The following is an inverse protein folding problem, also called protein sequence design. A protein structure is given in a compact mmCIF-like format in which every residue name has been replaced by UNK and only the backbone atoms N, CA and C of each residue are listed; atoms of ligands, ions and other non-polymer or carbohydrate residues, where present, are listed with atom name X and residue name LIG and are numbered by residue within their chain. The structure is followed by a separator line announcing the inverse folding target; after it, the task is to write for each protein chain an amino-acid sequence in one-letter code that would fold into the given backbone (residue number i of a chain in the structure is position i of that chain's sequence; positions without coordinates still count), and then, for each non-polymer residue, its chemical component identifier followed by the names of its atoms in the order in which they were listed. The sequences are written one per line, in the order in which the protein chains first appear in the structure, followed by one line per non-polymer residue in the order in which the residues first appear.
data_IF_180861053311
#
_entry.id   IF_180861053311
#
_cell.length_a   1.000
_cell.length_b   1.000
_cell.length_c   1.000
_cell.angle_alpha   90.00
_cell.angle_beta   90.00
_cell.angle_gamma   90.00
#
_symmetry.space_group_name_H-M   'P 1'
#
loop_
_entity.id
_entity.type
_entity.pdbx_description
1 polymer ?
#
# COMPACT_ATOMS: atom_id res chain seq x y z
N UNK A 1 12.17 -18.44 -2.56
CA UNK A 1 11.07 -17.41 -2.65
C UNK A 1 11.71 -16.29 -3.71
N UNK A 2 11.60 -16.43 -4.79
CA UNK A 2 12.40 -15.34 -5.48
C UNK A 2 11.58 -14.08 -5.29
N UNK A 3 12.14 -12.91 -5.06
CA UNK A 3 11.51 -11.42 -5.10
C UNK A 3 9.98 -11.30 -6.41
N UNK A 4 8.99 -11.23 -6.13
CA UNK A 4 8.57 -11.02 -7.21
C UNK A 4 8.80 -9.91 -8.39
N UNK A 5 9.91 -8.99 -8.06
CA UNK A 5 10.67 -8.05 -8.96
C UNK A 5 11.77 -7.96 -8.64
N UNK A 6 12.50 -8.35 -9.32
CA UNK A 6 13.99 -8.03 -9.53
C UNK A 6 14.82 -7.34 -8.62
N UNK A 7 15.56 -7.77 -7.53
CA UNK A 7 16.28 -6.54 -6.68
C UNK A 7 16.88 -5.70 -7.49
N UNK A 8 16.12 -4.13 -7.85
CA UNK A 8 16.97 -3.15 -9.06
C UNK A 8 17.83 -2.53 -8.49
N UNK A 9 19.40 -2.94 -8.47
CA UNK A 9 20.75 -2.58 -7.82
C UNK A 9 20.61 -1.25 -8.14
N UNK A 10 21.60 -0.39 -7.19
CA UNK A 10 21.52 1.26 -7.35
C UNK A 10 21.83 1.56 -8.78
N UNK A 11 22.80 0.62 -9.25
CA UNK A 11 23.45 1.07 -10.62
C UNK A 11 22.56 0.86 -11.75
N UNK A 12 21.45 -0.84 -11.62
CA UNK A 12 21.12 -0.78 -12.94
C UNK A 12 19.77 0.85 -12.45
N UNK A 13 19.56 1.63 -11.91
CA UNK A 13 18.85 3.06 -11.60
C UNK A 13 19.93 3.86 -12.24
N UNK A 14 20.67 4.09 -11.72
CA UNK A 14 21.74 5.37 -12.33
C UNK A 14 21.77 5.34 -13.87
N UNK A 15 22.58 3.78 -14.49
CA UNK A 15 22.32 3.25 -15.98
C UNK A 15 20.55 3.75 -16.72
N UNK A 16 19.54 3.35 -15.97
CA UNK A 16 18.69 3.71 -16.72
C UNK A 16 18.30 5.37 -16.33
N UNK A 17 18.23 6.10 -15.58
CA UNK A 17 18.26 8.06 -15.69
C UNK A 17 19.03 8.24 -16.73
N UNK A 18 20.16 7.79 -16.80
CA UNK A 18 21.06 8.19 -17.63
C UNK A 18 20.66 8.50 -19.39
N UNK A 19 19.86 7.34 -19.23
CA UNK A 19 18.95 6.42 -20.64
C UNK A 19 17.46 7.30 -20.88
N UNK A 20 17.31 8.62 -19.59
CA UNK A 20 16.34 9.39 -19.58
C UNK A 20 15.37 8.53 -19.22
N UNK A 21 15.37 7.43 -18.57
CA UNK A 21 13.88 6.72 -18.28
C UNK A 21 13.83 6.93 -16.45
N UNK A 22 12.57 7.45 -16.18
CA UNK A 22 12.61 8.09 -15.13
C UNK A 22 12.01 6.62 -14.17
N UNK A 23 12.45 6.60 -13.10
CA UNK A 23 11.27 5.85 -12.28
C UNK A 23 10.24 6.33 -12.40
N UNK A 24 9.03 5.50 -12.33
CA UNK A 24 7.39 5.72 -12.01
C UNK A 24 7.52 6.35 -10.78
N UNK A 25 7.31 7.91 -10.43
CA UNK A 25 6.78 7.86 -9.35
C UNK A 25 5.18 7.76 -9.50
N UNK A 26 4.41 7.64 -8.38
CA UNK A 26 2.74 7.38 -8.65
C UNK A 26 2.69 9.16 -7.84
N UNK A 27 1.67 9.53 -8.99
CA UNK A 27 1.19 11.10 -9.05
C UNK A 27 0.08 11.01 -7.99
N UNK A 28 0.51 11.63 -6.63
CA UNK A 28 -0.51 11.88 -5.34
C UNK A 28 -2.20 12.41 -6.26
N UNK A 29 -2.65 11.46 -5.88
CA UNK A 29 -4.20 12.62 -5.96
C UNK A 29 -3.93 13.91 -5.71
N UNK A 30 -4.60 14.61 -6.86
CA UNK A 30 -5.11 16.34 -6.22
C UNK A 30 -6.32 16.69 -4.75
N UNK A 31 -5.25 17.29 -4.10
CA UNK A 31 -6.31 17.53 -2.80
C UNK A 31 -7.67 17.66 -2.74
N UNK A 32 -8.36 18.25 -3.41
CA UNK A 32 -9.67 18.74 -3.60
C UNK A 32 -10.47 16.94 -4.08
N UNK A 33 -9.52 16.10 -4.76
CA UNK A 33 -10.08 15.01 -5.06
C UNK A 33 -10.11 13.54 -3.66
N UNK A 34 -9.15 14.21 -3.10
CA UNK A 34 -8.71 13.08 -1.64
C UNK A 34 -9.36 13.37 -1.05
N UNK A 35 -10.12 12.42 -0.64
CA UNK A 35 -11.20 12.50 0.66
C UNK A 35 -10.42 11.84 2.09
N UNK A 36 -9.37 12.12 1.67
CA UNK A 36 -8.61 12.51 3.33
C UNK A 36 -7.64 13.48 3.45
N UNK A 37 -8.03 14.42 2.54
CA UNK A 37 -8.00 15.96 3.02
C UNK A 37 -9.03 16.87 3.49
N UNK A 38 -8.71 17.91 4.28
CA UNK A 38 -9.30 18.61 4.28
C UNK A 38 -10.31 19.65 3.24
N UNK A 39 -8.73 20.41 2.40
CA UNK A 39 -9.56 20.73 0.79
C UNK A 39 -10.64 19.90 0.19
N UNK A 40 -10.83 18.18 0.29
CA UNK A 40 -11.68 17.64 -0.10
C UNK A 40 -13.31 17.94 0.46
N UNK A 41 -13.13 17.78 1.89
CA UNK A 41 -14.37 18.39 2.49
C UNK A 41 -14.43 20.25 2.60
N UNK A 42 -14.01 20.72 2.71
CA UNK A 42 -14.18 21.97 2.48
C UNK A 42 -14.75 22.14 0.99
N UNK A 43 -14.15 21.97 0.27
CA UNK A 43 -14.75 22.16 -1.44
C UNK A 43 -16.37 21.13 -1.76
N UNK A 44 -16.32 20.44 -0.93
CA UNK A 44 -17.65 19.98 -0.89
C UNK A 44 -18.70 20.57 -0.14
N UNK A 45 -18.55 21.19 0.93
CA UNK A 45 -19.13 21.93 1.61
C UNK A 45 -19.74 23.07 0.81
N UNK A 46 -18.38 23.72 0.23
CA UNK A 46 -18.77 25.37 -0.50
C UNK A 46 -20.21 24.39 -1.60
N UNK A 47 -19.53 23.38 -2.26
CA UNK A 47 -20.63 23.59 -3.33
C UNK A 47 -21.96 22.75 -3.03
N UNK A 48 -22.41 22.43 -1.62
CA UNK A 48 -23.33 22.35 -1.35
C UNK A 48 -24.40 23.62 -0.68
N UNK A 49 -23.30 24.26 -0.09
CA UNK A 49 -23.69 26.21 0.16
C UNK A 49 -24.40 26.86 -1.34
N UNK A 50 -23.29 26.36 -2.09
CA UNK A 50 -23.74 27.09 -3.47
C UNK A 50 -24.78 26.46 -4.06
N UNK A 51 -25.32 24.96 -4.29
CA UNK A 51 -26.92 24.55 -4.73
C UNK A 51 -27.74 25.06 -3.50
N UNK A 52 -27.28 25.21 -2.21
CA UNK A 52 -28.62 25.97 -1.45
C UNK A 52 -28.87 27.07 -2.05
N UNK A 53 -28.03 27.84 -2.05
CA UNK A 53 -28.26 29.15 -2.63
C UNK A 53 -28.81 29.13 -4.10
N UNK A 54 -28.18 28.72 -5.13
CA UNK A 54 -28.84 28.37 -5.87
C UNK A 54 -30.46 28.05 -6.53
N UNK A 55 -30.35 27.51 -4.91
CA UNK A 55 -32.33 27.15 -5.09
C UNK A 55 -33.23 27.47 -4.81
N UNK A 56 -32.30 28.49 -3.46
CA UNK A 56 -33.27 29.55 -3.16
C UNK A 56 -33.23 30.93 -3.95
N UNK A 57 -32.55 31.51 -5.15
CA UNK A 57 -32.70 31.93 -6.14
C UNK A 57 -34.06 31.34 -7.17
N UNK A 58 -33.02 30.58 -7.23
CA UNK A 58 -34.17 29.68 -8.58
C UNK A 58 -36.00 30.08 -8.10
N UNK A 59 -36.40 29.87 -6.92
CA UNK A 59 -37.57 30.12 -6.42
C UNK A 59 -38.19 31.53 -7.05
N UNK A 60 -37.20 32.76 -7.42
CA UNK A 60 -37.52 34.22 -7.76
C UNK A 60 -37.35 34.33 -9.31
N UNK A 61 -36.15 33.32 -9.74
CA UNK A 61 -35.96 33.37 -10.97
C UNK A 61 -37.22 32.34 -12.24
N UNK A 62 -38.10 31.67 -11.24
CA UNK A 62 -38.69 31.12 -12.24
C UNK A 62 -37.61 29.81 -12.66
N UNK A 63 -36.41 29.19 -12.29
CA UNK A 63 -35.46 28.52 -12.93
C UNK A 63 -36.32 26.83 -11.86
N UNK A 64 -35.77 25.68 -12.64
CA UNK A 64 -36.45 24.30 -12.01
C UNK A 64 -35.79 23.88 -10.88
N UNK A 65 -36.14 24.00 -9.99
CA UNK A 65 -35.29 23.36 -8.66
C UNK A 65 -35.14 22.59 -8.44
N UNK A 66 -35.26 21.30 -9.13
CA UNK A 66 -34.79 19.73 -9.78
C UNK A 66 -33.51 19.72 -9.34
N UNK A 67 -32.80 20.55 -10.33
CA UNK A 67 -31.17 20.42 -10.59
C UNK A 67 -30.57 21.02 -9.46
N UNK A 68 -30.85 21.65 -8.67
CA UNK A 68 -30.25 22.19 -7.87
C UNK A 68 -30.76 21.24 -6.49
N UNK A 69 -31.97 20.83 -6.08
CA UNK A 69 -31.98 19.58 -5.31
C UNK A 69 -31.53 18.33 -5.35
N UNK A 70 -31.35 17.56 -6.51
CA UNK A 70 -30.89 16.95 -7.07
C UNK A 70 -29.46 16.87 -6.90
N UNK A 71 -28.56 17.77 -7.14
CA UNK A 71 -26.96 17.98 -6.72
C UNK A 71 -26.91 18.16 -5.38
N UNK A 72 -27.87 18.76 -4.31
CA UNK A 72 -27.50 18.51 -2.75
C UNK A 72 -27.96 17.35 -2.51
N UNK A 73 -28.48 16.20 -2.81
CA UNK A 73 -28.39 14.94 -2.59
C UNK A 73 -26.98 14.25 -3.05
N UNK A 74 -26.61 14.60 -4.27
CA UNK A 74 -25.69 14.07 -4.91
C UNK A 74 -24.32 14.46 -4.40
N UNK A 75 -24.02 15.57 -4.20
CA UNK A 75 -22.74 15.46 -3.48
C UNK A 75 -22.80 15.04 -2.11
N UNK A 76 -23.19 15.09 -1.25
CA UNK A 76 -22.87 14.28 -0.10
C UNK A 76 -22.66 12.52 -0.17
N UNK A 77 -23.63 12.47 -1.01
CA UNK A 77 -23.92 10.61 -1.30
C UNK A 77 -22.37 10.22 -1.79
N UNK A 78 -22.14 10.79 -3.35
CA UNK A 78 -20.92 10.58 -3.81
C UNK A 78 -19.49 11.16 -2.92
N UNK A 79 -19.76 12.07 -2.05
CA UNK A 79 -18.51 12.08 -0.76
C UNK A 79 -18.03 11.30 0.05
N UNK A 80 -19.17 10.32 0.55
CA UNK A 80 -19.20 9.26 1.36
C UNK A 80 -18.80 8.04 0.44
N UNK A 81 -19.05 7.98 -1.00
CA UNK A 81 -18.96 6.53 -1.71
C UNK A 81 -17.19 6.43 -2.19
N UNK A 82 -17.36 7.60 -2.14
CA UNK A 82 -15.44 8.31 -2.91
C UNK A 82 -14.83 7.91 -1.84
N UNK A 83 -15.16 7.99 -0.64
CA UNK A 83 -14.07 7.51 0.50
C UNK A 83 -13.96 6.02 0.85
N UNK A 84 -14.90 5.61 1.19
CA UNK A 84 -15.27 4.36 1.22
C UNK A 84 -14.59 3.05 0.19
N UNK A 85 -14.77 3.62 -1.37
CA UNK A 85 -13.76 3.16 -2.50
C UNK A 85 -12.77 3.42 -2.15
N UNK A 86 -11.98 4.69 -1.39
CA UNK A 86 -10.74 5.00 -1.49
C UNK A 86 -9.87 3.89 -0.42
N UNK A 87 -11.00 4.09 0.40
CA UNK A 87 -10.39 2.90 1.94
C UNK A 87 -9.82 2.10 1.74
N UNK A 88 -10.68 1.32 0.66
CA UNK A 88 -11.08 -0.46 -0.10
C UNK A 88 -9.64 -0.75 -0.80
N UNK A 89 -9.45 0.78 -1.53
CA UNK A 89 -8.63 0.58 -2.54
C UNK A 89 -6.70 1.34 -2.08
N UNK A 90 -6.90 1.82 -0.76
CA UNK A 90 -5.90 2.12 -0.16
C UNK A 90 -5.14 0.80 0.24
N UNK A 91 -6.59 -0.15 1.04
CA UNK A 91 -6.37 -1.59 1.54
C UNK A 91 -5.49 -2.16 0.42
N UNK A 92 -5.65 -2.14 -0.88
CA UNK A 92 -5.55 -3.13 -1.67
C UNK A 92 -4.15 -2.80 -2.61
N UNK A 93 -3.92 -0.90 -2.79
CA UNK A 93 -2.65 -0.41 -3.53
C UNK A 93 -2.04 0.16 -2.92
N UNK A 94 -2.76 1.16 -1.67
CA UNK A 94 -1.90 1.84 -1.18
C UNK A 94 -1.02 1.82 -0.12
N UNK A 95 -0.75 0.74 0.26
CA UNK A 95 0.44 0.37 1.14
C UNK A 95 0.91 -1.12 -0.16
N UNK A 96 2.57 -0.87 -0.43
CA UNK A 96 3.15 -2.47 -0.38
C UNK A 96 3.59 -2.77 0.93
N UNK A 97 2.72 -3.01 1.18
CA UNK A 97 2.94 -3.66 2.79
C UNK A 97 4.01 -4.64 2.54
N UNK A 98 4.57 -4.75 3.47
CA UNK A 98 5.61 -6.07 3.50
C UNK A 98 4.89 -7.39 3.78
N UNK A 99 5.45 -8.22 3.11
CA UNK A 99 4.78 -9.78 3.50
C UNK A 99 4.49 -9.88 5.33
N UNK A 100 5.19 -9.39 5.67
CA UNK A 100 5.24 -9.55 7.36
C UNK A 100 3.86 -8.26 7.77
N UNK A 101 3.70 -7.31 7.03
CA UNK A 101 2.54 -6.31 7.14
C UNK A 101 1.37 -7.19 6.84
N UNK A 102 1.46 -8.14 5.79
CA UNK A 102 -0.21 -8.06 5.17
C UNK A 102 -0.03 -9.50 5.95
N UNK A 103 0.98 -10.29 7.09
CA UNK A 103 0.69 -11.07 8.08
C UNK A 103 -0.14 -11.00 9.20
N UNK A 104 -0.35 -9.36 9.45
CA UNK A 104 -0.65 -8.65 10.70
C UNK A 104 -2.29 -9.04 10.54
N UNK A 105 -2.94 -8.79 9.36
CA UNK A 105 -4.47 -8.24 8.89
C UNK A 105 -4.69 -10.34 9.39
N UNK A 106 -4.18 -10.98 8.88
CA UNK A 106 -4.84 -12.34 8.83
C UNK A 106 -3.81 -13.16 10.29
N UNK A 107 -4.60 -13.33 11.61
CA UNK A 107 -3.46 -14.13 12.80
C UNK A 107 -3.55 -15.62 12.49
N UNK A 108 -4.27 -15.70 11.50
CA UNK A 108 -3.79 -17.25 11.25
C UNK A 108 -2.74 -17.84 10.72
N UNK A 109 -2.43 -16.99 9.37
CA UNK A 109 -1.32 -16.74 8.29
C UNK A 109 -0.18 -16.42 9.45
N UNK A 110 -0.09 -15.80 10.44
CA UNK A 110 0.84 -15.22 11.35
C UNK A 110 1.67 -15.99 11.65
N UNK A 111 0.60 -16.86 12.34
CA UNK A 111 0.94 -18.25 12.85
C UNK A 111 1.89 -19.20 12.44
N UNK A 112 1.50 -19.55 11.16
CA UNK A 112 2.18 -19.91 10.34
C UNK A 112 3.44 -19.73 9.44
N UNK A 113 3.62 -18.87 9.59
CA UNK A 113 4.78 -17.90 9.53
C UNK A 113 6.01 -17.97 10.47
N UNK A 114 5.41 -17.85 11.82
CA UNK A 114 6.46 -17.78 12.70
C UNK A 114 7.02 -19.18 13.09
N UNK A 115 5.32 -20.26 12.75
CA UNK A 115 6.24 -21.49 12.98
C UNK A 115 6.99 -22.12 11.66
N UNK A 116 6.64 -21.59 10.72
CA UNK A 116 7.93 -21.78 9.51
C UNK A 116 8.84 -21.12 9.55
N UNK A 117 9.23 -20.00 10.22
CA UNK A 117 10.34 -19.70 10.56
C UNK A 117 11.17 -20.23 11.76
N UNK A 118 10.51 -20.76 12.59
CA UNK A 118 10.94 -21.48 14.09
C UNK A 118 11.61 -22.72 13.57
N UNK A 119 10.65 -23.40 12.51
CA UNK A 119 11.54 -24.54 11.75
C UNK A 119 12.67 -24.55 10.86
N UNK A 120 12.60 -23.70 10.38
CA UNK A 120 13.24 -23.21 9.33
C UNK A 120 15.33 -22.33 10.23
N UNK A 121 14.59 -21.97 11.47
CA UNK A 121 16.28 -22.04 12.12
C UNK A 121 16.82 -22.74 12.99
N UNK A 122 15.84 -23.81 13.85
CA UNK A 122 16.22 -25.23 13.72
C UNK A 122 16.95 -25.46 12.61
N UNK A 123 16.11 -25.77 11.94
CA UNK A 123 16.80 -26.64 10.26
C UNK A 123 18.15 -26.06 10.18
N UNK A 124 18.59 -24.80 10.08
CA UNK A 124 19.58 -23.62 10.39
C UNK A 124 20.83 -24.10 11.48
N UNK A 125 20.43 -24.20 12.44
CA UNK A 125 21.55 -24.15 13.57
C UNK A 125 21.81 -26.17 13.46
N UNK A 126 21.03 -26.81 12.87
CA UNK A 126 21.53 -28.12 13.04
C UNK A 126 22.39 -28.44 11.90
N UNK A 127 22.47 -27.61 10.67
CA UNK A 127 23.56 -27.60 9.86
C UNK A 127 24.69 -27.16 9.61
N UNK A 128 24.77 -25.99 10.82
CA UNK A 128 25.83 -25.50 11.96
C UNK A 128 27.04 -26.22 12.49
N UNK A 129 25.97 -27.27 13.56
CA UNK A 129 26.61 -28.32 14.09
C UNK A 129 27.23 -29.30 13.54
N UNK A 130 26.52 -29.83 12.31
CA UNK A 130 27.37 -30.89 11.21
C UNK A 130 28.02 -30.81 10.79
N UNK A 131 28.11 -29.18 10.14
CA UNK A 131 29.25 -28.93 9.43
C UNK A 131 30.47 -28.31 10.32
N UNK A 132 30.55 -27.79 11.37
CA UNK A 132 31.50 -27.80 12.81
C UNK A 132 31.59 -29.18 13.05
N UNK A 133 30.97 -30.09 13.20
CA UNK A 133 31.78 -31.65 13.69
C UNK A 133 32.15 -31.81 12.65
N UNK A 134 31.96 -31.90 11.22
CA UNK A 134 32.58 -32.15 10.12
C UNK A 134 33.67 -31.63 10.14
N UNK A 135 34.70 -30.46 10.10
CA UNK A 135 35.22 -29.72 9.77
C UNK A 135 36.10 -30.05 11.02
N UNK A 136 35.90 -30.06 12.22
CA UNK A 136 36.62 -31.45 13.42
C UNK A 136 36.95 -32.33 12.76
N UNK A 137 36.36 -33.39 12.29
CA UNK A 137 36.74 -34.68 12.00
C UNK A 137 37.33 -34.75 10.86
N UNK A 138 37.57 -33.68 9.90
CA UNK A 138 38.52 -33.36 8.81
C UNK A 138 40.06 -32.79 9.33
N UNK A 139 40.08 -31.79 10.39
CA UNK A 139 40.62 -31.04 11.03
C UNK A 139 42.27 -32.60 11.88
N UNK A 140 41.29 -33.47 12.61
CA UNK A 140 41.77 -34.67 13.12
C UNK A 140 42.72 -35.50 12.23
N UNK A 141 42.05 -35.90 10.98
CA UNK A 141 42.55 -36.93 10.13
C UNK A 141 43.69 -35.97 9.21
N UNK A 142 43.46 -34.72 9.44
CA UNK A 142 44.59 -34.19 8.67
C UNK A 142 45.92 -34.00 9.42
N UNK A 143 46.10 -33.94 10.91
CA UNK A 143 47.21 -34.39 11.70
C UNK A 143 47.35 -35.59 12.21
N UNK A 144 46.33 -36.16 11.57
CA UNK A 144 47.18 -38.05 11.77
C UNK A 144 47.75 -38.66 10.82
N UNK A 145 47.70 -37.78 9.46
CA UNK A 145 48.36 -37.99 8.65
C UNK A 145 50.01 -37.74 8.35
N UNK A 146 50.38 -36.21 9.11
CA UNK A 146 51.34 -36.07 9.40
C UNK A 146 52.20 -36.88 10.29
#
# INVERSE_FOLDING_TARGET
MEPAYPNISDELRQSLAQKGLRAYKPKPLPEFLNPHSHTYWQTNVFLLAACWFGRRSATKDGCLRIFWSTAMCSIPFFALMSKGKLDSLDEILGKRRSFEERLEYSPITRRAWDRAVEINNEYQENLKQEISELEAKLYKKQQSQQ
#
